data_IF_213451942846
#
_entry.id   IF_213451942846
#
_cell.length_a   1.000
_cell.length_b   1.000
_cell.length_c   1.000
_cell.angle_alpha   90.00
_cell.angle_beta   90.00
_cell.angle_gamma   90.00
#
_symmetry.space_group_name_H-M   'P 1'
#
loop_
_entity.id
_entity.type
_entity.pdbx_description
1 polymer ?
#
# COMPACT_ATOMS: atom_id res chain seq x y z
N UNK A 1 -14.02 -28.10 2.34
CA UNK A 1 -13.00 -28.93 2.91
C UNK A 1 -11.96 -28.25 3.84
N UNK A 2 -12.14 -28.19 5.03
CA UNK A 2 -10.89 -27.77 5.66
C UNK A 2 -9.34 -28.46 5.43
N UNK A 3 -8.66 -27.77 4.38
CA UNK A 3 -7.42 -28.52 4.03
C UNK A 3 -6.15 -28.37 5.57
N UNK A 4 -5.46 -28.71 6.27
CA UNK A 4 -4.69 -28.91 7.06
C UNK A 4 -3.36 -28.34 6.29
N UNK A 5 -2.89 -27.69 7.35
CA UNK A 5 -1.37 -27.55 6.43
C UNK A 5 -0.73 -28.64 6.13
N UNK A 6 -0.54 -29.93 6.91
CA UNK A 6 -0.01 -30.86 5.86
C UNK A 6 -0.79 -31.30 5.09
N UNK A 7 -1.85 -31.28 4.54
CA UNK A 7 -2.95 -32.11 3.62
C UNK A 7 -1.97 -30.69 2.43
N UNK A 8 -2.22 -29.60 2.67
CA UNK A 8 -1.30 -28.53 1.50
C UNK A 8 0.12 -28.57 1.19
N UNK A 9 1.02 -28.90 2.16
CA UNK A 9 2.67 -29.14 1.97
C UNK A 9 2.09 -30.22 0.88
N UNK A 10 1.52 -31.71 1.67
CA UNK A 10 1.08 -32.78 0.58
C UNK A 10 0.72 -32.48 -0.98
N UNK A 11 -0.33 -31.83 -0.81
CA UNK A 11 -0.69 -31.26 -2.17
C UNK A 11 0.68 -30.61 -3.32
N UNK A 12 1.16 -29.58 -2.67
CA UNK A 12 1.98 -29.06 -3.61
C UNK A 12 3.83 -29.71 -3.42
N UNK A 13 3.60 -30.66 -3.01
CA UNK A 13 4.96 -32.17 -3.43
C UNK A 13 4.65 -32.79 -3.93
N UNK A 14 3.21 -33.24 -4.10
CA UNK A 14 2.64 -33.64 -5.13
C UNK A 14 2.88 -33.33 -6.72
N UNK A 15 2.18 -31.81 -6.96
CA UNK A 15 2.42 -31.37 -7.80
C UNK A 15 3.69 -31.09 -8.74
N UNK A 16 4.41 -31.15 -7.66
CA UNK A 16 6.08 -30.76 -8.08
C UNK A 16 6.64 -32.12 -8.25
N UNK A 17 6.20 -33.53 -8.34
CA UNK A 17 6.36 -34.50 -8.03
C UNK A 17 7.69 -34.87 -7.54
N UNK A 18 7.80 -33.84 -6.09
CA UNK A 18 8.90 -34.65 -5.17
C UNK A 18 8.24 -35.59 -4.09
N UNK A 19 9.77 -37.19 -3.82
CA UNK A 19 9.41 -37.25 -3.14
C UNK A 19 9.15 -36.88 -1.23
N UNK A 20 8.66 -37.60 -0.22
CA UNK A 20 8.81 -37.03 0.98
C UNK A 20 10.49 -37.01 1.34
N UNK A 21 11.46 -37.84 0.73
CA UNK A 21 12.66 -37.83 0.75
C UNK A 21 13.56 -36.12 0.26
N UNK A 22 12.88 -36.23 -0.45
CA UNK A 22 13.56 -35.21 -1.87
C UNK A 22 12.45 -33.72 -0.68
N UNK A 23 11.99 -33.99 -0.52
CA UNK A 23 11.46 -32.52 -0.38
C UNK A 23 11.83 -32.18 1.40
N UNK A 24 12.92 -33.36 2.19
CA UNK A 24 12.80 -33.30 3.80
C UNK A 24 14.50 -32.88 3.56
N UNK A 25 15.25 -33.01 2.10
CA UNK A 25 16.52 -33.16 2.26
C UNK A 25 17.61 -32.17 2.42
N UNK A 26 18.18 -32.17 3.82
CA UNK A 26 18.71 -31.18 4.13
C UNK A 26 18.15 -30.07 5.49
N UNK A 27 16.54 -30.53 4.96
CA UNK A 27 15.71 -29.63 6.10
C UNK A 27 15.60 -30.09 7.43
N UNK A 28 14.51 -31.72 7.31
CA UNK A 28 14.48 -32.36 8.50
C UNK A 28 14.47 -33.95 7.83
N UNK A 29 13.93 -34.94 8.65
CA UNK A 29 13.66 -36.37 8.11
C UNK A 29 12.52 -36.53 7.50
N UNK A 30 12.54 -37.16 6.14
CA UNK A 30 11.16 -38.18 5.62
C UNK A 30 10.23 -38.12 6.29
N UNK A 31 10.51 -38.84 8.04
CA UNK A 31 9.23 -38.99 8.75
C UNK A 31 8.90 -38.04 9.40
N UNK A 32 9.59 -36.64 9.68
CA UNK A 32 9.17 -35.45 10.05
C UNK A 32 7.91 -35.04 8.77
N UNK A 33 8.07 -35.20 7.60
CA UNK A 33 7.74 -34.77 7.04
C UNK A 33 6.44 -35.46 6.70
N UNK A 34 6.34 -36.89 6.80
CA UNK A 34 5.23 -37.80 6.70
C UNK A 34 3.93 -37.31 7.73
N UNK A 35 4.86 -37.25 9.16
CA UNK A 35 4.06 -36.63 10.32
C UNK A 35 3.23 -35.45 10.31
N UNK A 36 4.01 -34.00 9.56
CA UNK A 36 3.72 -32.91 9.18
C UNK A 36 2.19 -33.34 8.13
N UNK A 37 2.66 -33.90 7.10
CA UNK A 37 1.31 -34.31 6.03
C UNK A 37 0.52 -35.20 6.68
N UNK A 38 0.91 -35.92 7.77
CA UNK A 38 -0.38 -36.57 8.62
C UNK A 38 -1.26 -35.85 9.73
N UNK A 39 -0.76 -34.32 9.92
CA UNK A 39 -1.32 -34.08 10.92
C UNK A 39 -0.92 -33.98 12.21
N UNK A 40 0.31 -34.91 12.14
CA UNK A 40 0.71 -35.86 13.65
C UNK A 40 1.59 -35.01 14.19
N UNK A 41 2.21 -33.84 13.52
CA UNK A 41 3.48 -32.92 13.97
C UNK A 41 3.35 -31.23 13.09
N UNK A 42 3.86 -30.72 14.18
CA UNK A 42 3.50 -29.27 13.22
C UNK A 42 4.97 -28.64 13.44
N UNK A 43 5.46 -28.33 12.51
CA UNK A 43 6.41 -28.12 11.80
C UNK A 43 7.36 -26.56 12.78
N UNK A 44 8.02 -26.77 13.02
CA UNK A 44 8.96 -25.06 13.53
C UNK A 44 8.97 -24.26 12.40
N UNK A 45 8.35 -23.05 13.17
CA UNK A 45 8.48 -21.53 11.60
C UNK A 45 9.58 -21.67 10.81
N UNK A 46 11.36 -21.68 11.06
CA UNK A 46 12.25 -22.29 10.54
C UNK A 46 12.32 -23.64 9.53
N UNK A 47 11.48 -24.58 9.88
CA UNK A 47 11.36 -25.87 8.99
C UNK A 47 9.99 -25.90 7.89
N UNK A 48 9.29 -24.81 8.27
CA UNK A 48 8.36 -24.76 7.65
C UNK A 48 8.52 -23.76 7.03
N UNK A 49 9.40 -22.62 6.71
CA UNK A 49 10.07 -21.51 5.68
C UNK A 49 10.74 -22.28 5.10
N UNK A 50 11.65 -23.37 4.94
CA UNK A 50 12.50 -24.07 4.39
C UNK A 50 11.78 -25.10 3.61
N UNK A 51 10.57 -25.69 3.91
CA UNK A 51 9.90 -26.29 3.12
C UNK A 51 9.12 -25.38 2.01
N UNK A 52 8.81 -24.17 2.46
CA UNK A 52 8.08 -23.51 1.84
C UNK A 52 8.67 -23.14 0.72
N UNK A 53 9.84 -22.68 0.97
CA UNK A 53 10.86 -22.29 -0.37
C UNK A 53 11.02 -23.44 -1.09
N UNK A 54 11.42 -24.58 -0.84
CA UNK A 54 11.72 -25.53 -1.53
C UNK A 54 10.59 -25.84 -2.60
N UNK A 55 9.51 -26.09 -1.97
CA UNK A 55 8.27 -25.72 -2.56
C UNK A 55 7.58 -24.68 -3.47
N UNK A 56 8.86 -23.66 -3.62
CA UNK A 56 8.47 -22.29 -4.81
C UNK A 56 7.19 -21.88 -4.16
N UNK A 57 6.79 -21.25 -2.71
CA UNK A 57 5.55 -20.65 -1.93
C UNK A 57 6.06 -20.33 -1.06
N UNK A 58 5.36 -19.25 -0.08
CA UNK A 58 6.13 -18.65 0.97
C UNK A 58 4.86 -18.80 2.20
N UNK A 59 4.84 -19.14 3.09
CA UNK A 59 4.02 -18.71 4.36
C UNK A 59 2.88 -17.50 4.28
N UNK A 60 3.27 -16.42 3.48
CA UNK A 60 2.33 -15.42 3.25
C UNK A 60 1.74 -15.88 2.46
N UNK A 61 1.64 -16.73 1.03
CA UNK A 61 0.99 -17.30 -0.10
C UNK A 61 0.15 -18.37 0.23
N UNK A 62 0.41 -19.35 1.30
CA UNK A 62 -0.17 -20.13 2.03
C UNK A 62 -1.47 -19.68 3.07
N UNK A 63 -0.98 -18.83 3.55
CA UNK A 63 -2.26 -18.18 4.50
C UNK A 63 -2.75 -17.75 3.43
N UNK A 64 -2.76 -17.15 2.31
CA UNK A 64 -4.07 -16.22 1.74
C UNK A 64 -5.19 -17.31 0.85
N UNK A 65 -4.27 -18.65 0.40
CA UNK A 65 -4.45 -19.66 -1.05
C UNK A 65 -5.35 -20.66 -0.03
N UNK A 66 -4.87 -21.10 1.37
CA UNK A 66 -5.35 -22.16 2.28
C UNK A 66 -6.28 -22.11 3.49
N UNK A 67 -5.92 -20.98 3.92
CA UNK A 67 -6.63 -20.36 5.30
C UNK A 67 -7.75 -19.72 4.92
N UNK A 68 -7.71 -19.24 3.54
CA UNK A 68 -8.80 -18.41 3.75
C UNK A 68 -10.40 -19.12 3.00
N UNK A 69 -11.80 -18.75 3.70
CA UNK A 69 -12.77 -19.52 2.52
C UNK A 69 -13.10 -18.81 1.31
N UNK A 70 -13.59 -19.44 0.23
CA UNK A 70 -13.50 -19.19 -1.50
C UNK A 70 -14.33 -17.28 -0.89
N UNK A 71 -15.02 -17.34 0.00
CA UNK A 71 -15.71 -16.24 -0.11
C UNK A 71 -14.86 -14.94 0.87
N UNK A 72 -14.02 -15.18 1.42
CA UNK A 72 -13.26 -14.22 1.83
C UNK A 72 -12.07 -13.84 0.95
N UNK A 73 -11.09 -14.82 -0.03
CA UNK A 73 -10.75 -14.66 -1.01
C UNK A 73 -11.33 -13.49 -2.15
N UNK A 74 -12.25 -13.60 -2.47
CA UNK A 74 -13.38 -13.23 -3.54
C UNK A 74 -13.35 -11.65 -3.02
N UNK A 75 -13.47 -11.61 -1.68
CA UNK A 75 -13.77 -10.05 -1.20
C UNK A 75 -12.69 -9.52 -1.21
N UNK A 76 -11.27 -10.21 -0.84
CA UNK A 76 -9.93 -8.96 -0.89
C UNK A 76 -9.76 -8.84 -2.28
N UNK A 77 -10.31 -9.81 -3.70
CA UNK A 77 -10.16 -9.98 -4.76
C UNK A 77 -10.88 -8.82 -5.11
N UNK A 78 -11.95 -7.78 -5.09
CA UNK A 78 -12.80 -7.42 -5.34
C UNK A 78 -12.04 -5.96 -4.79
N UNK A 79 -11.60 -6.10 -3.03
CA UNK A 79 -11.30 -4.94 -2.90
C UNK A 79 -10.08 -3.81 -3.51
N UNK A 80 -9.14 -5.45 -3.80
CA UNK A 80 -7.89 -5.60 -4.86
C UNK A 80 -8.24 -4.55 -5.96
N UNK A 81 -9.49 -5.22 -6.94
CA UNK A 81 -9.80 -4.57 -8.19
C UNK A 81 -10.43 -2.95 -7.87
N UNK A 82 -11.13 -2.76 -7.06
CA UNK A 82 -11.69 -1.54 -6.45
C UNK A 82 -10.26 -0.69 -6.44
N UNK A 83 -9.28 -0.71 -5.18
CA UNK A 83 -8.31 -0.15 -5.02
C UNK A 83 -7.92 0.48 -6.66
N UNK A 84 -7.10 -0.66 -7.37
CA UNK A 84 -7.01 -0.38 -8.96
C UNK A 84 -7.58 0.04 -9.78
N UNK A 85 -9.22 0.48 -9.89
CA UNK A 85 -9.57 1.12 -10.49
C UNK A 85 -10.06 2.72 -10.23
N UNK A 86 -9.76 2.63 -8.29
CA UNK A 86 -9.50 4.14 -8.26
C UNK A 86 -8.53 4.80 -8.54
N UNK A 87 -7.04 3.91 -8.75
CA UNK A 87 -5.68 4.13 -8.90
C UNK A 87 -5.45 4.89 -10.56
N UNK A 88 -6.39 3.94 -11.04
CA UNK A 88 -6.47 4.52 -12.63
C UNK A 88 -7.70 5.31 -12.88
N UNK A 89 -8.24 6.17 -11.97
CA UNK A 89 -9.70 7.00 -11.98
C UNK A 89 -10.51 6.79 -12.88
N UNK A 90 -10.79 5.12 -12.28
CA UNK A 90 -12.02 4.69 -13.04
C UNK A 90 -12.94 3.74 -12.16
N UNK A 91 -13.52 5.84 -11.72
CA UNK A 91 -14.57 5.75 -10.21
C UNK A 91 -15.77 4.66 -10.55
N UNK A 92 -16.53 4.77 -11.59
CA UNK A 92 -17.74 3.49 -12.15
C UNK A 92 -17.24 2.04 -11.93
N UNK A 93 -16.08 1.97 -11.99
CA UNK A 93 -15.91 0.48 -12.19
C UNK A 93 -15.32 0.28 -10.58
N UNK A 94 -14.97 0.89 -9.89
CA UNK A 94 -14.75 1.05 -8.53
C UNK A 94 -15.96 0.84 -7.87
N UNK A 95 -17.14 1.32 -8.14
CA UNK A 95 -18.60 1.28 -7.87
C UNK A 95 -19.20 0.19 -7.95
N UNK A 96 -18.83 -0.53 -9.22
CA UNK A 96 -18.97 -1.65 -9.38
C UNK A 96 -18.49 -2.67 -8.48
N UNK A 97 -17.30 -2.73 -8.51
CA UNK A 97 -16.54 -3.96 -7.05
C UNK A 97 -17.45 -3.47 -5.52
N UNK A 98 -17.53 -2.09 -5.12
CA UNK A 98 -18.27 -1.94 -4.01
C UNK A 98 -19.62 -2.48 -4.04
N UNK A 99 -20.36 -2.69 -5.03
CA UNK A 99 -21.57 -3.06 -4.88
C UNK A 99 -21.56 -4.56 -4.72
N UNK A 100 -20.60 -5.11 -5.34
CA UNK A 100 -20.59 -6.71 -4.87
C UNK A 100 -20.23 -6.74 -3.60
N UNK A 101 -19.08 -6.41 -3.43
CA UNK A 101 -18.60 -5.78 -1.62
C UNK A 101 -19.72 -6.01 -0.97
N UNK A 102 -20.66 -5.04 -0.95
CA UNK A 102 -21.41 -4.80 0.03
C UNK A 102 -22.47 -6.13 -0.15
N UNK A 103 -22.86 -7.06 -1.18
CA UNK A 103 -23.52 -7.71 -1.02
C UNK A 103 -23.20 -9.11 -0.25
N UNK A 104 -22.06 -8.81 0.82
CA UNK A 104 -21.56 -9.93 1.42
C UNK A 104 -21.60 -9.20 3.08
N UNK A 105 -23.12 -10.00 3.06
CA UNK A 105 -23.68 -9.61 4.55
C UNK A 105 -22.95 -10.00 5.55
N UNK A 106 -21.84 -9.18 5.64
CA UNK A 106 -20.80 -9.48 6.87
C UNK A 106 -20.53 -8.89 8.29
N UNK A 107 -20.56 -8.94 9.13
CA UNK A 107 -20.49 -7.83 10.39
C UNK A 107 -19.17 -8.02 10.87
N UNK A 108 -18.10 -8.79 10.50
CA UNK A 108 -16.50 -8.72 10.53
C UNK A 108 -16.31 -7.11 10.41
N UNK A 109 -15.72 -6.48 11.56
CA UNK A 109 -15.07 -5.38 11.89
C UNK A 109 -14.29 -5.16 10.49
N UNK A 110 -13.45 -6.33 10.11
CA UNK A 110 -12.24 -5.49 9.26
C UNK A 110 -12.90 -5.31 7.76
N UNK A 111 -14.01 -6.13 7.56
CA UNK A 111 -14.35 -6.33 6.32
C UNK A 111 -15.35 -4.93 6.01
N UNK A 112 -15.81 -4.31 7.24
CA UNK A 112 -16.99 -3.60 7.03
C UNK A 112 -15.76 -2.19 7.04
N UNK A 113 -14.66 -1.77 7.43
CA UNK A 113 -13.78 -0.92 7.38
C UNK A 113 -13.57 -1.22 6.09
N UNK A 114 -13.26 -2.27 5.27
CA UNK A 114 -12.55 -2.24 3.97
C UNK A 114 -14.17 -1.84 3.34
N UNK A 115 -14.82 -2.06 3.73
CA UNK A 115 -16.32 -1.67 2.72
C UNK A 115 -16.14 -0.08 2.45
N UNK A 116 -15.89 0.49 3.87
CA UNK A 116 -16.02 1.95 3.65
C UNK A 116 -15.11 2.52 3.45
N UNK A 117 -13.76 2.10 3.78
CA UNK A 117 -12.39 2.73 3.28
C UNK A 117 -12.95 2.93 1.29
N UNK A 118 -13.18 1.68 0.94
CA UNK A 118 -13.19 1.51 -0.78
C UNK A 118 -14.80 2.94 -0.99
N UNK A 119 -15.75 2.97 -0.22
CA UNK A 119 -16.75 3.96 -0.33
C UNK A 119 -16.47 5.24 0.15
N UNK A 120 -15.56 5.45 0.96
CA UNK A 120 -14.98 7.34 1.53
C UNK A 120 -14.36 7.54 0.24
N UNK A 121 -13.31 6.59 -0.20
CA UNK A 121 -12.29 6.84 -1.60
C UNK A 121 -13.36 7.64 -2.75
N UNK A 122 -14.21 6.98 -3.04
CA UNK A 122 -15.30 6.97 -4.10
C UNK A 122 -15.99 8.37 -3.59
N UNK A 123 -16.03 8.74 -2.84
CA UNK A 123 -16.29 9.87 -2.02
C UNK A 123 -15.82 11.05 -2.21
N UNK A 124 -14.76 10.86 -1.82
CA UNK A 124 -13.29 11.75 -1.95
C UNK A 124 -13.07 12.18 -3.56
N UNK A 125 -12.85 10.98 -4.41
CA UNK A 125 -12.83 11.70 -5.37
C UNK A 125 -14.04 11.73 -6.74
N UNK A 126 -15.28 12.00 -5.84
CA UNK A 126 -16.56 12.58 -6.47
C UNK A 126 -16.56 13.87 -5.71
N UNK A 127 -15.53 14.74 -5.24
CA UNK A 127 -15.57 15.46 -4.34
C UNK A 127 -16.95 15.59 -2.92
N UNK A 128 -17.36 14.51 -2.72
CA UNK A 128 -18.65 14.21 -1.62
C UNK A 128 -18.09 14.60 -0.31
N UNK A 129 -18.72 15.57 0.51
CA UNK A 129 -18.17 15.76 1.57
C UNK A 129 -17.98 14.89 2.64
N UNK A 130 -19.20 13.90 2.31
CA UNK A 130 -19.59 12.57 3.52
C UNK A 130 -18.32 11.82 3.90
N UNK A 131 -17.38 11.88 2.46
CA UNK A 131 -16.17 11.10 2.59
C UNK A 131 -15.55 11.24 3.99
N UNK A 132 -15.37 12.43 4.35
CA UNK A 132 -14.66 12.32 6.36
C UNK A 132 -15.48 11.74 6.89
N UNK A 133 -16.71 11.76 6.90
CA UNK A 133 -17.61 10.80 8.05
C UNK A 133 -17.42 9.24 7.92
N UNK A 134 -17.81 9.20 6.25
CA UNK A 134 -17.26 7.60 6.22
C UNK A 134 -15.84 7.02 6.10
N UNK A 135 -14.90 7.78 6.06
CA UNK A 135 -13.45 6.78 6.25
C UNK A 135 -13.05 7.21 8.08
N UNK A 136 -13.50 8.33 8.86
CA UNK A 136 -14.11 8.36 10.34
C UNK A 136 -14.57 7.10 10.71
N UNK A 137 -15.76 6.72 9.98
CA UNK A 137 -16.67 5.27 10.59
C UNK A 137 -15.84 3.80 10.00
N UNK A 138 -15.14 4.17 8.88
CA UNK A 138 -14.14 3.45 8.60
C UNK A 138 -13.43 2.52 9.43
N UNK A 139 -11.90 3.76 9.80
CA UNK A 139 -11.30 3.68 11.31
C UNK A 139 -11.74 3.03 12.06
N UNK A 140 -13.02 3.81 13.18
CA UNK A 140 -13.30 3.75 14.07
C UNK A 140 -14.28 1.97 13.92
N UNK A 141 -14.21 1.32 12.93
CA UNK A 141 -14.36 -0.12 13.04
C UNK A 141 -13.54 -0.77 13.54
N UNK A 142 -12.52 -0.62 13.57
CA UNK A 142 -11.30 -1.76 14.21
C UNK A 142 -10.75 -1.03 15.47
N UNK A 143 -10.61 0.24 15.77
CA UNK A 143 -9.80 1.55 16.33
C UNK A 143 -11.01 2.48 17.32
N UNK A 144 -12.27 1.99 17.84
CA UNK A 144 -13.43 2.64 18.51
C UNK A 144 -12.84 3.98 19.23
N UNK A 145 -11.88 3.97 19.61
CA UNK A 145 -11.50 4.82 20.78
C UNK A 145 -10.39 6.13 20.14
N UNK A 146 -10.01 5.67 18.36
CA UNK A 146 -9.00 5.80 18.04
C UNK A 146 -8.91 8.25 17.93
N UNK A 147 -7.63 8.34 18.83
CA UNK A 147 -7.60 9.89 18.49
C UNK A 147 -6.48 10.12 17.20
N UNK A 148 -7.23 11.00 16.11
CA UNK A 148 -6.38 10.90 14.84
C UNK A 148 -5.01 11.62 14.97
N UNK A 149 -5.13 12.70 16.15
CA UNK A 149 -4.21 13.39 16.21
C UNK A 149 -3.17 13.16 17.52
N UNK A 150 -3.07 11.66 18.01
CA UNK A 150 -2.33 10.75 18.48
C UNK A 150 -2.19 9.06 18.25
N UNK A 151 -1.43 9.21 17.66
CA UNK A 151 -1.55 8.00 16.47
C UNK A 151 0.61 7.15 17.04
N UNK A 152 1.27 7.86 17.48
CA UNK A 152 2.65 7.08 17.45
C UNK A 152 2.77 6.27 18.61
N UNK A 153 1.76 5.87 19.09
CA UNK A 153 2.34 4.20 19.77
C UNK A 153 0.88 3.19 19.60
N UNK A 154 0.00 3.41 18.27
CA UNK A 154 -0.81 2.69 18.03
C UNK A 154 0.07 1.89 16.42
N UNK A 155 -0.10 0.73 16.47
CA UNK A 155 -0.02 -0.63 15.75
C UNK A 155 -1.22 -0.49 14.87
N UNK A 156 -1.02 -0.45 13.44
CA UNK A 156 -1.79 -0.45 12.28
C UNK A 156 -1.90 -1.47 11.20
N UNK A 157 -2.75 -1.50 11.04
CA UNK A 157 -2.03 -2.64 9.72
C UNK A 157 -2.90 -2.16 8.38
N UNK A 158 -2.50 -2.45 6.96
CA UNK A 158 -2.52 -2.17 6.28
C UNK A 158 -3.98 -1.07 5.18
N UNK A 159 -5.10 -2.00 6.12
CA UNK A 159 -6.03 -1.20 5.71
C UNK A 159 -6.20 0.04 6.46
N UNK A 160 -6.54 0.44 7.77
CA UNK A 160 -6.43 1.52 9.05
C UNK A 160 -5.11 2.30 8.29
N UNK A 161 -3.85 2.01 7.80
CA UNK A 161 -2.82 2.96 7.36
C UNK A 161 -3.29 3.86 5.99
N UNK A 162 -4.38 2.89 4.84
CA UNK A 162 -4.70 3.60 4.02
C UNK A 162 -5.78 4.27 4.21
N UNK A 163 -6.43 3.73 4.96
CA UNK A 163 -7.61 4.18 5.75
C UNK A 163 -7.28 6.19 5.96
N UNK A 164 -6.64 6.26 7.24
CA UNK A 164 -6.14 7.43 7.49
C UNK A 164 -5.29 8.23 6.47
N UNK A 165 -4.52 7.93 5.90
CA UNK A 165 -4.21 8.40 4.30
C UNK A 165 -4.90 8.85 3.71
N UNK A 166 -5.94 8.54 3.42
CA UNK A 166 -7.36 9.00 2.74
C UNK A 166 -8.31 10.17 3.46
N UNK A 167 -8.03 9.56 4.50
CA UNK A 167 -9.11 10.84 5.17
C UNK A 167 -7.72 11.93 5.44
N UNK A 168 -6.90 11.71 5.94
CA UNK A 168 -6.15 13.32 5.35
C UNK A 168 -6.26 13.75 4.42
N UNK A 169 -5.94 13.49 3.33
CA UNK A 169 -6.43 13.66 1.97
C UNK A 169 -7.78 14.70 1.81
N UNK A 170 -8.36 14.06 2.31
CA UNK A 170 -9.70 14.73 2.51
C UNK A 170 -9.70 15.64 3.41
N UNK A 171 -9.46 15.98 4.54
CA UNK A 171 -9.74 16.92 4.99
C UNK A 171 -8.56 17.94 4.72
N UNK A 172 -7.72 17.59 3.89
CA UNK A 172 -6.43 18.88 3.04
C UNK A 172 -7.44 18.95 2.03
N UNK A 173 -8.93 18.54 1.21
CA UNK A 173 -9.33 18.84 0.16
C UNK A 173 -10.29 19.79 0.72
N UNK A 174 -10.69 19.84 1.95
CA UNK A 174 -11.64 20.62 2.75
C UNK A 174 -11.15 22.07 3.06
N UNK A 175 -10.05 22.52 3.39
CA UNK A 175 -8.98 23.48 3.52
C UNK A 175 -8.82 23.24 4.94
N UNK A 176 -8.75 21.77 5.70
CA UNK A 176 -8.20 21.13 7.05
C UNK A 176 -6.93 21.03 6.78
N UNK A 177 -6.00 21.70 6.15
CA UNK A 177 -4.23 21.63 6.04
C UNK A 177 -4.12 21.04 6.74
N UNK A 178 -4.03 22.28 8.14
CA UNK A 178 -3.46 21.96 8.94
C UNK A 178 -3.68 20.68 10.27
N UNK A 179 -5.18 20.17 9.97
CA UNK A 179 -4.98 19.01 10.52
C UNK A 179 -4.60 17.64 9.99
N UNK A 180 -4.75 18.00 8.43
CA UNK A 180 -4.30 16.55 7.32
C UNK A 180 -2.40 16.96 7.80
N UNK A 181 -1.99 18.03 7.74
CA UNK A 181 -0.30 17.82 8.39
C UNK A 181 -0.28 17.19 9.57
N UNK A 182 -1.36 17.19 10.74
CA UNK A 182 -0.52 16.76 12.08
C UNK A 182 -1.38 15.10 12.33
N UNK A 183 -2.03 14.92 11.60
CA UNK A 183 -2.60 13.48 11.46
C UNK A 183 -1.55 12.80 10.74
N UNK A 184 -1.12 13.31 9.57
CA UNK A 184 0.27 12.85 8.40
C UNK A 184 1.37 12.21 9.36
N UNK A 185 1.73 13.75 10.02
CA UNK A 185 3.02 13.39 11.16
C UNK A 185 2.60 12.50 12.00
N UNK A 186 1.52 12.58 12.83
CA UNK A 186 1.82 11.39 13.59
C UNK A 186 1.28 9.72 12.96
N UNK A 187 0.75 9.40 12.07
CA UNK A 187 0.76 8.36 11.14
C UNK A 187 2.44 8.15 10.43
N UNK A 188 2.92 8.92 10.09
CA UNK A 188 4.11 8.35 9.92
C UNK A 188 5.19 8.69 10.85
N UNK A 189 5.43 8.75 12.00
CA UNK A 189 6.12 8.84 13.23
C UNK A 189 5.39 7.56 13.73
N UNK A 190 4.38 6.92 13.69
CA UNK A 190 3.53 5.65 13.90
C UNK A 190 4.19 4.30 13.19
N UNK A 191 4.15 4.42 11.89
CA UNK A 191 4.94 3.43 10.96
C UNK A 191 6.58 3.47 11.15
N UNK A 192 7.15 4.49 11.80
CA UNK A 192 8.69 4.76 11.47
C UNK A 192 8.94 3.94 12.77
N UNK A 193 7.97 3.79 14.00
CA UNK A 193 8.54 3.37 15.07
C UNK A 193 8.01 1.71 15.35
N UNK A 194 7.50 1.59 14.33
CA UNK A 194 6.51 0.53 14.42
C UNK A 194 6.64 -0.67 13.28
N UNK A 195 6.91 0.11 11.96
CA UNK A 195 7.15 -0.60 11.09
C UNK A 195 8.25 -0.61 9.70
N UNK A 196 9.14 -0.02 10.44
CA UNK A 196 9.99 0.30 9.21
C UNK A 196 10.91 -0.84 8.76
N UNK A 197 10.86 -1.57 9.74
CA UNK A 197 11.59 -2.94 9.30
C UNK A 197 10.88 -3.80 8.39
N UNK A 198 9.34 -3.72 7.91
CA UNK A 198 8.49 -4.69 6.96
C UNK A 198 8.57 -3.55 5.75
N UNK A 199 9.74 -4.77 4.91
CA UNK A 199 8.91 -3.91 3.24
C UNK A 199 7.73 -4.23 2.95
N UNK A 200 6.67 -4.79 3.22
CA UNK A 200 5.33 -4.45 3.12
C UNK A 200 4.57 -3.66 3.31
N UNK A 201 5.38 -2.58 4.26
CA UNK A 201 4.87 -1.04 4.47
C UNK A 201 5.53 -0.05 4.78
N UNK A 202 6.64 -0.56 3.18
CA UNK A 202 7.11 0.76 2.24
C UNK A 202 6.86 1.24 1.50
N UNK A 203 5.56 1.13 0.64
CA UNK A 203 5.11 1.77 -0.13
C UNK A 203 4.16 2.54 1.10
N UNK A 204 3.65 1.76 1.60
CA UNK A 204 2.43 2.95 2.72
C UNK A 204 3.20 3.99 3.13
N UNK A 205 4.48 4.35 3.27
CA UNK A 205 5.39 4.85 4.07
C UNK A 205 5.85 5.83 2.92
N UNK A 206 5.85 5.29 1.64
CA UNK A 206 6.04 6.22 0.76
C UNK A 206 5.14 6.90 0.24
N UNK A 207 3.86 7.08 0.22
CA UNK A 207 2.96 7.35 0.11
C UNK A 207 1.88 8.32 1.37
N UNK A 208 2.11 8.04 2.31
CA UNK A 208 2.00 9.05 3.39
C UNK A 208 2.99 10.12 3.61
N UNK A 209 4.44 9.83 3.24
CA UNK A 209 5.42 11.07 3.23
C UNK A 209 5.10 11.71 2.11
N UNK A 210 4.97 11.42 0.49
CA UNK A 210 4.31 12.38 -0.23
C UNK A 210 2.98 12.62 -0.29
N UNK A 211 2.15 12.54 0.34
CA UNK A 211 1.10 13.26 0.75
C UNK A 211 0.91 14.06 1.92
N UNK A 212 1.70 13.71 3.44
CA UNK A 212 2.60 14.85 3.88
C UNK A 212 3.48 16.33 2.98
N UNK A 213 4.16 15.49 2.43
CA UNK A 213 5.34 16.87 1.41
C UNK A 213 4.35 18.02 0.43
N UNK A 214 2.91 17.07 0.05
CA UNK A 214 2.03 18.24 -0.40
C UNK A 214 1.21 18.88 0.21
N UNK A 215 0.91 18.51 1.30
CA UNK A 215 0.83 19.31 2.66
C UNK A 215 1.44 20.46 2.89
N UNK A 216 2.22 20.04 3.38
CA UNK A 216 3.23 21.19 4.09
C UNK A 216 3.81 22.33 2.70
N UNK A 217 3.66 21.64 1.39
CA UNK A 217 4.18 22.58 0.55
C UNK A 217 2.74 23.73 0.48
N UNK A 218 1.50 23.67 0.52
CA UNK A 218 -0.10 23.96 0.47
C UNK A 218 0.47 25.28 1.70
N UNK A 219 0.93 24.75 2.89
CA UNK A 219 1.64 25.89 3.80
C UNK A 219 2.96 26.64 3.39
N UNK A 220 3.42 26.46 2.70
CA UNK A 220 4.62 27.07 2.66
C UNK A 220 5.78 26.28 3.53
N UNK A 221 5.86 25.46 3.93
CA UNK A 221 6.58 24.94 4.61
C UNK A 221 7.57 24.00 3.77
N UNK A 222 8.48 24.16 2.46
CA UNK A 222 8.94 23.39 2.02
C UNK A 222 10.51 23.17 1.98
N UNK A 223 11.22 23.56 3.41
CA UNK A 223 12.18 22.39 3.69
C UNK A 223 11.48 21.22 4.15
N UNK A 224 10.70 21.18 4.85
CA UNK A 224 10.41 20.10 5.62
C UNK A 224 9.29 19.34 4.61
N UNK A 225 8.95 19.99 4.06
CA UNK A 225 8.28 18.95 2.55
C UNK A 225 9.30 17.99 1.82
N UNK A 226 10.31 18.79 2.27
CA UNK A 226 12.17 18.29 1.28
C UNK A 226 12.56 17.03 1.80
N UNK A 227 12.10 17.45 2.92
CA UNK A 227 12.62 16.32 4.43
C UNK A 227 12.20 15.13 4.02
N UNK A 228 10.69 15.49 3.93
CA UNK A 228 9.36 13.87 3.91
C UNK A 228 9.92 13.31 2.38
N UNK A 229 9.79 14.58 1.31
CA UNK A 229 9.99 13.48 0.15
C UNK A 229 11.50 12.60 -0.22
N UNK A 230 12.88 13.19 0.30
CA UNK A 230 13.83 12.53 0.16
C UNK A 230 13.70 11.31 0.89
N UNK A 231 13.07 11.28 2.36
CA UNK A 231 12.77 10.07 3.23
C UNK A 231 11.93 9.19 2.13
N UNK A 232 11.30 9.48 1.20
CA UNK A 232 10.54 8.58 0.23
C UNK A 232 11.33 8.09 -0.79
N UNK A 233 12.06 8.85 -1.44
CA UNK A 233 12.94 8.30 -1.88
C UNK A 233 14.35 7.35 -1.42
N UNK A 234 14.54 7.84 -0.39
CA UNK A 234 15.53 6.64 0.18
C UNK A 234 15.07 5.34 0.35
N UNK A 235 13.32 5.54 0.97
CA UNK A 235 12.36 4.52 1.42
C UNK A 235 12.58 3.40 -0.14
N UNK A 236 12.30 4.17 -1.12
CA UNK A 236 11.91 3.43 -2.23
C UNK A 236 13.38 2.27 -3.05
N UNK A 237 14.48 2.99 -2.82
CA UNK A 237 15.32 2.47 -3.20
C UNK A 237 15.97 1.41 -1.66
N UNK A 238 15.67 1.75 -0.34
CA UNK A 238 15.51 0.74 0.13
C UNK A 238 15.13 -0.85 0.01
N UNK A 239 13.74 -0.54 -0.56
CA UNK A 239 12.82 -1.77 -0.47
C UNK A 239 12.79 -2.33 -1.96
N UNK A 240 13.95 -1.17 -2.81
CA UNK A 240 13.88 -1.48 -4.30
C UNK A 240 12.37 -1.81 -4.88
N UNK A 241 11.81 -0.53 -4.67
CA UNK A 241 10.23 -0.28 -5.20
C UNK A 241 10.42 0.83 -6.13
N UNK A 242 10.61 0.67 -7.12
CA UNK A 242 10.73 1.88 -8.09
C UNK A 242 9.73 2.71 -9.29
N UNK A 243 8.38 2.12 -8.97
CA UNK A 243 6.70 1.89 -9.49
C UNK A 243 6.66 3.81 -8.89
N UNK A 244 7.05 4.08 -7.60
CA UNK A 244 6.38 5.14 -7.57
C UNK A 244 7.58 6.45 -7.44
N UNK A 245 8.57 5.94 -7.79
CA UNK A 245 9.62 6.78 -8.11
C UNK A 245 9.88 8.23 -8.89
N UNK A 246 9.06 8.00 -10.15
CA UNK A 246 8.98 9.06 -10.69
C UNK A 246 7.97 10.22 -10.27
N UNK A 247 6.57 9.73 -9.58
CA UNK A 247 6.06 10.61 -8.72
C UNK A 247 6.73 11.36 -7.91
N UNK A 248 7.52 10.51 -6.44
CA UNK A 248 8.17 11.18 -5.54
C UNK A 248 9.64 12.44 -6.43
N UNK A 249 9.56 11.85 -7.62
CA UNK A 249 11.19 12.56 -7.92
C UNK A 249 10.22 14.22 -8.99
N UNK A 250 9.15 13.79 -9.11
CA UNK A 250 8.22 14.97 -9.46
C UNK A 250 7.87 15.90 -8.50
N UNK A 251 7.58 15.15 -7.10
CA UNK A 251 7.26 16.24 -6.48
C UNK A 251 8.39 16.72 -5.84
N UNK A 252 9.55 16.29 -5.64
CA UNK A 252 11.08 16.59 -5.35
C UNK A 252 11.05 17.97 -5.90
N UNK A 253 10.83 17.90 -7.27
CA UNK A 253 11.39 18.58 -8.22
C UNK A 253 10.72 20.06 -8.34
N UNK A 254 9.24 19.88 -7.78
CA UNK A 254 8.22 21.10 -7.34
C UNK A 254 8.67 21.53 -6.38
N UNK A 255 8.93 21.18 -5.14
CA UNK A 255 9.79 21.76 -3.83
C UNK A 255 10.86 22.36 -4.21
N UNK A 256 11.73 21.87 -5.21
CA UNK A 256 12.65 22.44 -5.34
C UNK A 256 12.85 23.63 -6.34
N UNK A 257 11.82 23.91 -6.65
CA UNK A 257 11.15 25.08 -7.54
C UNK A 257 11.07 26.27 -6.75
N UNK A 258 10.29 25.41 -5.75
CA UNK A 258 9.69 26.43 -4.76
C UNK A 258 11.03 26.92 -3.96
N UNK A 259 11.71 26.88 -3.44
CA UNK A 259 13.12 26.44 -2.88
C UNK A 259 13.97 27.64 -3.58
N UNK A 260 13.68 27.49 -5.00
CA UNK A 260 14.71 28.77 -5.74
C UNK A 260 16.05 27.84 -6.03
N UNK A 261 15.42 26.58 -5.89
CA UNK A 261 17.08 25.40 -7.22
C UNK A 261 16.22 24.82 -8.43
N UNK A 262 16.66 25.72 -8.99
CA UNK A 262 15.99 26.05 -10.28
C UNK A 262 16.44 24.63 -11.52
N UNK A 263 18.08 24.92 -11.17
CA UNK A 263 18.19 23.79 -12.12
C UNK A 263 18.47 22.39 -11.37
N UNK A 264 18.41 22.74 -10.27
CA UNK A 264 18.35 20.63 -9.68
C UNK A 264 16.87 20.41 -10.45
N UNK A 265 15.73 21.07 -10.14
CA UNK A 265 14.58 20.95 -10.54
C UNK A 265 14.16 20.63 -12.03
N UNK A 266 14.95 21.43 -12.74
CA UNK A 266 15.32 21.22 -14.35
C UNK A 266 16.20 19.59 -14.75
N UNK A 267 16.88 19.76 -14.27
CA UNK A 267 17.59 18.00 -14.33
C UNK A 267 16.43 16.71 -13.93
N UNK A 268 15.87 16.91 -12.74
CA UNK A 268 15.21 16.22 -12.32
C UNK A 268 14.08 15.78 -13.30
N UNK A 269 13.20 17.20 -13.72
CA UNK A 269 12.10 16.95 -14.80
C UNK A 269 12.87 16.34 -16.25
N UNK A 270 13.91 16.44 -16.74
CA UNK A 270 14.41 16.20 -18.22
C UNK A 270 14.47 14.71 -17.72
N UNK A 271 15.12 14.03 -16.81
CA UNK A 271 15.52 12.31 -16.44
C UNK A 271 13.73 11.80 -16.18
N UNK A 272 12.98 12.89 -15.48
CA UNK A 272 11.48 11.90 -15.40
C UNK A 272 10.76 11.53 -16.35
N UNK A 273 10.82 12.87 -17.01
CA UNK A 273 9.55 12.29 -18.06
C UNK A 273 9.50 11.72 -19.30
N UNK A 274 11.47 11.18 -19.49
CA UNK A 274 10.81 10.00 -21.13
C UNK A 274 11.00 8.55 -20.33
N UNK A 275 11.04 8.81 -18.88
CA UNK A 275 11.31 7.58 -18.60
C UNK A 275 10.05 7.17 -18.00
N UNK A 276 8.52 8.48 -17.14
CA UNK A 276 7.63 7.90 -17.34
C UNK A 276 7.24 7.86 -18.61
N UNK A 277 7.02 8.50 -19.56
CA UNK A 277 6.32 7.88 -21.23
C UNK A 277 6.59 6.32 -21.05
N UNK A 278 7.80 5.92 -20.75
CA UNK A 278 8.42 4.43 -21.13
C UNK A 278 7.58 3.41 -20.60
N UNK A 279 7.85 4.06 -19.34
CA UNK A 279 6.91 2.94 -18.35
C UNK A 279 5.40 3.44 -18.60
N UNK A 280 4.78 3.80 -19.66
CA UNK A 280 3.14 4.00 -19.47
C UNK A 280 2.58 5.05 -18.74
N UNK A 281 3.27 5.99 -17.68
CA UNK A 281 2.36 7.13 -16.91
C UNK A 281 2.05 7.90 -17.79
N UNK A 282 1.83 8.04 -18.56
CA UNK A 282 1.35 9.19 -19.55
C UNK A 282 0.83 10.29 -19.01
N UNK A 283 -0.26 10.15 -17.75
CA UNK A 283 -0.98 11.57 -16.98
C UNK A 283 0.36 12.20 -16.19
N UNK A 284 0.90 11.29 -15.59
CA UNK A 284 1.92 11.49 -14.94
C UNK A 284 3.32 12.38 -15.32
N UNK A 285 3.37 12.10 -16.99
CA UNK A 285 4.16 12.48 -17.90
C UNK A 285 3.86 14.01 -18.58
N UNK A 286 2.16 13.91 -19.02
CA UNK A 286 1.85 15.55 -19.20
C UNK A 286 2.04 15.98 -18.42
N UNK A 287 1.56 15.95 -16.62
CA UNK A 287 1.49 17.06 -16.38
C UNK A 287 2.94 17.24 -15.35
N UNK A 288 4.31 16.86 -15.53
CA UNK A 288 5.58 17.14 -15.68
C UNK A 288 5.88 18.91 -16.50
N UNK A 289 5.67 17.66 -17.67
CA UNK A 289 5.70 18.64 -19.03
C UNK A 289 5.15 20.09 -19.24
N UNK A 290 4.01 20.09 -18.52
CA UNK A 290 3.30 21.17 -18.63
C UNK A 290 3.61 21.84 -17.44
N UNK A 291 4.01 21.45 -15.93
CA UNK A 291 5.13 22.36 -15.48
C UNK A 291 6.75 22.58 -15.78
N UNK A 292 6.97 21.44 -16.39
CA UNK A 292 8.24 21.81 -17.50
C UNK A 292 8.17 23.89 -18.38
N UNK A 293 6.67 23.36 -18.81
CA UNK A 293 6.82 24.86 -19.69
C UNK A 293 6.42 25.86 -19.18
N UNK A 294 5.38 25.94 -18.11
CA UNK A 294 4.70 26.94 -17.31
C UNK A 294 5.87 27.74 -16.60
N UNK A 295 6.67 26.72 -15.95
CA UNK A 295 7.41 27.46 -15.11
C UNK A 295 8.79 27.43 -15.22
N UNK A 296 9.46 26.66 -15.81
CA UNK A 296 10.47 26.58 -16.37
C UNK A 296 10.96 26.94 -17.27
N UNK A 297 10.05 27.03 -18.37
CA UNK A 297 10.48 27.60 -19.94
C UNK A 297 11.36 26.77 -20.54
N UNK A 298 10.86 25.01 -20.02
CA UNK A 298 11.45 24.09 -20.61
C UNK A 298 10.44 23.35 -21.72
N UNK A 299 11.36 23.41 -22.86
CA UNK A 299 10.36 22.69 -23.98
C UNK A 299 10.74 20.96 -24.29
N UNK A 300 10.20 20.37 -23.43
CA UNK A 300 10.35 18.78 -23.36
C UNK A 300 9.56 17.93 -24.87
N UNK A 301 10.51 18.14 -26.02
CA UNK A 301 9.85 17.95 -27.24
C UNK A 301 9.61 16.32 -26.82
N UNK A 302 7.81 15.77 -28.09
CA UNK A 302 7.54 14.56 -28.34
C UNK A 302 8.33 13.59 -28.97
#
# INVERSE_FOLDING_TARGET
>A
MNHSLGDMIRELRKERKLTQEELADGICSAVSISRIENGNQMPSNAILERLLERLGTSTYEICNVYFQNERQQEFERLAEQAGGALTEGKIREAEDFLNRMKSYEEKDPHFLQTVLLVEGTIQFFQSDPNCIRTLEMAIRQTKPEIQLEDLRNILFDVTEVNTICVLSAAYDQWGEVLRAIRIGEELYRAMEKHHSHLKSFGVLRINVAMNLSQFLCKEGRYEEALAYITRAEAISEEISEMSLLPEVEFLKAKILFFTHKTEECKRIIQAIVPYMELIHKDHFAEMAKEFATSQLGLFLNK
#
